data_IF_626619390500
#
_entry.id   IF_626619390500
#
_cell.length_a   1.000
_cell.length_b   1.000
_cell.length_c   1.000
_cell.angle_alpha   90.00
_cell.angle_beta   90.00
_cell.angle_gamma   90.00
#
_symmetry.space_group_name_H-M   'P 1'
#
loop_
_entity.id
_entity.type
_entity.pdbx_description
1 polymer ?
#
# COMPACT_ATOMS: atom_id res chain seq x y z
N UNK A 1 7.70 14.82 13.06
CA UNK A 1 6.64 15.11 12.75
C UNK A 1 5.60 14.73 13.52
N UNK A 2 5.76 13.12 13.66
CA UNK A 2 4.33 12.22 14.48
C UNK A 2 4.41 12.67 16.22
N UNK A 3 5.62 13.56 16.96
CA UNK A 3 5.89 13.83 18.01
C UNK A 3 5.16 15.20 18.03
N UNK A 4 4.96 16.28 17.12
CA UNK A 4 4.43 16.94 16.90
C UNK A 4 2.74 17.37 17.24
N UNK A 5 2.32 16.76 15.86
CA UNK A 5 1.17 16.44 15.79
C UNK A 5 0.41 15.09 15.84
N UNK A 6 0.41 14.29 16.42
CA UNK A 6 -0.12 12.80 16.99
C UNK A 6 -1.15 12.70 17.52
N UNK A 7 -1.31 13.71 19.01
CA UNK A 7 -2.51 14.14 19.08
C UNK A 7 -3.34 14.66 18.49
N UNK A 8 -3.51 15.12 17.57
CA UNK A 8 -4.47 15.96 16.51
C UNK A 8 -4.49 14.82 15.64
N UNK A 9 -3.75 13.98 14.82
CA UNK A 9 -4.15 13.00 14.01
C UNK A 9 -5.21 11.75 14.91
N UNK A 10 -4.83 11.36 15.83
CA UNK A 10 -5.30 10.58 17.15
C UNK A 10 -6.86 11.02 17.02
N UNK A 11 -6.69 11.81 17.36
CA UNK A 11 -8.44 12.53 17.43
C UNK A 11 -9.31 12.60 16.21
N UNK A 12 -8.64 12.86 15.12
CA UNK A 12 -9.22 13.03 13.46
C UNK A 12 -9.33 11.59 12.97
N UNK A 13 -8.38 10.34 13.96
CA UNK A 13 -8.80 8.67 13.47
C UNK A 13 -7.78 8.49 12.49
N UNK A 14 -6.74 9.69 12.40
CA UNK A 14 -5.78 9.23 11.39
C UNK A 14 -4.63 8.75 11.53
N UNK A 15 -4.25 9.25 12.42
CA UNK A 15 -2.75 8.06 13.34
C UNK A 15 -1.96 7.16 12.86
N UNK A 16 -2.19 6.20 12.41
CA UNK A 16 -2.29 4.70 11.49
C UNK A 16 -2.00 5.48 10.55
N UNK A 17 -2.88 5.71 9.42
CA UNK A 17 -2.50 5.87 8.31
C UNK A 17 -1.78 6.57 7.80
N UNK A 18 -1.67 7.68 8.82
CA UNK A 18 -0.07 8.77 8.55
C UNK A 18 1.01 8.26 8.74
N UNK A 19 1.19 7.45 10.38
CA UNK A 19 2.63 6.22 10.29
C UNK A 19 2.57 5.31 9.21
N UNK A 20 1.37 4.73 8.62
CA UNK A 20 1.85 3.92 8.23
C UNK A 20 2.22 4.34 5.86
N UNK A 21 1.65 5.43 6.16
CA UNK A 21 2.06 6.47 4.51
C UNK A 21 3.26 7.15 4.59
N UNK A 22 3.62 6.85 5.94
CA UNK A 22 5.56 7.71 5.79
C UNK A 22 6.62 6.14 6.31
N UNK A 23 5.94 5.05 6.69
CA UNK A 23 6.78 3.89 6.68
C UNK A 23 7.28 2.85 5.08
N UNK A 24 8.88 3.77 5.48
CA UNK A 24 9.20 3.10 4.21
C UNK A 24 9.24 1.18 4.54
N UNK A 25 8.39 0.54 3.57
CA UNK A 25 8.95 -0.69 3.43
C UNK A 25 10.09 -1.19 2.74
N UNK A 26 11.30 -1.30 3.33
CA UNK A 26 12.52 -1.15 2.74
C UNK A 26 12.21 -3.09 2.08
N UNK A 27 12.34 -3.19 0.90
CA UNK A 27 12.13 -4.00 -0.20
C UNK A 27 13.49 -4.66 -0.17
N UNK A 28 13.53 -6.06 0.74
CA UNK A 28 14.50 -7.15 0.52
C UNK A 28 13.86 -7.57 -0.64
N UNK A 29 14.79 -8.05 -1.76
CA UNK A 29 14.33 -8.57 -2.98
C UNK A 29 14.86 -9.53 -3.25
N UNK A 30 15.63 -10.28 -1.95
CA UNK A 30 15.93 -11.90 -2.09
C UNK A 30 14.58 -12.91 -1.42
N UNK A 31 14.25 -11.50 -0.21
CA UNK A 31 13.02 -12.40 0.28
C UNK A 31 12.02 -12.40 -0.65
N UNK A 32 11.84 -11.49 -1.25
CA UNK A 32 10.07 -11.47 -2.26
C UNK A 32 10.84 -12.39 -3.04
N UNK A 33 12.04 -12.65 -3.96
CA UNK A 33 12.28 -13.81 -4.75
C UNK A 33 11.98 -15.47 -3.89
N UNK A 34 12.34 -15.59 -2.71
CA UNK A 34 12.60 -16.70 -1.80
C UNK A 34 10.71 -16.46 -1.45
N UNK A 35 9.72 -15.71 -0.99
CA UNK A 35 8.39 -15.96 -0.91
C UNK A 35 7.84 -16.70 -2.53
N UNK A 36 8.38 -15.79 -3.65
CA UNK A 36 7.97 -16.33 -5.01
C UNK A 36 8.15 -17.64 -5.28
N UNK A 37 9.36 -18.55 -5.09
CA UNK A 37 9.52 -20.05 -4.88
C UNK A 37 8.30 -20.75 -4.10
N UNK A 38 7.89 -20.10 -3.53
CA UNK A 38 6.59 -20.99 -2.65
C UNK A 38 5.72 -20.86 -2.87
N UNK A 39 5.18 -20.31 -4.36
CA UNK A 39 3.87 -20.33 -5.02
C UNK A 39 3.88 -21.42 -5.21
N UNK A 40 2.74 -22.00 -5.53
CA UNK A 40 1.68 -22.90 -6.38
C UNK A 40 0.99 -22.43 -6.90
N UNK A 41 0.95 -22.93 -8.40
CA UNK A 41 -0.39 -22.28 -9.07
C UNK A 41 -1.37 -22.87 -9.31
N UNK A 42 -1.36 -24.31 -9.36
CA UNK A 42 -2.40 -25.34 -8.58
C UNK A 42 -3.56 -24.68 -7.31
N UNK A 43 -2.94 -24.31 -6.58
CA UNK A 43 -4.02 -23.99 -5.48
C UNK A 43 -4.44 -22.73 -5.26
N UNK A 44 -3.00 -21.80 -5.87
CA UNK A 44 -2.91 -20.42 -6.36
C UNK A 44 -2.64 -19.34 -4.36
N UNK A 45 -1.79 -20.29 -3.93
CA UNK A 45 -1.29 -20.51 -2.43
C UNK A 45 0.38 -20.37 -2.50
N UNK A 46 0.91 -19.96 -1.26
CA UNK A 46 2.41 -20.05 -1.16
C UNK A 46 2.44 -20.93 0.28
N UNK A 47 3.18 -22.26 -0.59
CA UNK A 47 3.55 -23.68 0.03
C UNK A 47 4.68 -23.63 1.43
N UNK A 48 4.73 -23.52 2.63
CA UNK A 48 5.51 -23.80 3.52
C UNK A 48 5.83 -24.99 4.55
N UNK A 49 6.73 -25.41 4.83
CA UNK A 49 7.12 -26.38 5.66
C UNK A 49 5.56 -26.46 6.62
N UNK A 50 5.25 -25.27 6.98
CA UNK A 50 4.69 -25.42 8.37
C UNK A 50 2.93 -24.91 8.41
N UNK A 51 2.75 -24.61 7.22
CA UNK A 51 1.65 -24.35 6.46
C UNK A 51 1.50 -24.15 5.35
N UNK A 52 0.31 -23.13 4.62
CA UNK A 52 -0.12 -22.55 3.34
C UNK A 52 -0.66 -21.05 3.45
N UNK A 53 -0.49 -20.75 3.13
CA UNK A 53 -0.59 -18.82 2.96
C UNK A 53 -1.51 -18.02 1.51
N UNK A 54 -2.71 -17.60 1.80
CA UNK A 54 -3.18 -17.46 0.26
C UNK A 54 -3.84 -16.21 0.28
N UNK A 55 -3.70 -15.20 -0.52
CA UNK A 55 -3.69 -13.72 -0.42
C UNK A 55 -5.45 -13.93 -0.88
N UNK A 56 -5.91 -13.30 -0.25
CA UNK A 56 -7.19 -13.15 -0.50
C UNK A 56 -8.13 -12.15 -0.89
N UNK A 57 -9.17 -12.02 -1.36
CA UNK A 57 -9.91 -10.23 -2.02
C UNK A 57 -9.92 -9.68 -0.91
N UNK A 58 -10.08 -9.98 0.40
CA UNK A 58 -9.68 -9.46 1.55
C UNK A 58 -8.70 -8.26 2.21
N UNK A 59 -7.86 -9.46 1.62
CA UNK A 59 -6.30 -8.79 1.80
C UNK A 59 -6.11 -7.46 0.96
N UNK A 60 -6.52 -7.60 -0.42
CA UNK A 60 -6.68 -6.85 -1.45
C UNK A 60 -7.41 -5.23 -1.07
N UNK A 61 -9.00 -5.52 -0.62
CA UNK A 61 -9.21 -4.41 0.07
C UNK A 61 -8.52 -3.39 1.51
N UNK A 62 -8.04 -5.11 2.57
CA UNK A 62 -7.20 -3.92 3.28
C UNK A 62 -5.95 -3.43 2.84
N UNK A 63 -5.31 -3.87 1.72
CA UNK A 63 -4.33 -3.08 1.05
C UNK A 63 -4.80 -1.74 0.28
N UNK A 64 -5.75 -1.48 0.27
CA UNK A 64 -6.50 -0.19 -0.77
C UNK A 64 -6.43 -0.62 -2.27
N UNK A 65 -6.18 -1.87 -2.69
CA UNK A 65 -6.56 -1.96 -3.78
C UNK A 65 -8.42 -2.25 -4.56
N UNK A 66 -8.66 -2.29 -5.58
CA UNK A 66 -10.30 -1.92 -6.09
C UNK A 66 -10.26 -4.02 -6.60
N UNK A 67 -11.09 -3.98 -5.54
CA UNK A 67 -11.92 -5.59 -5.29
C UNK A 67 -11.94 -5.81 -6.86
N UNK A 68 -12.72 -4.38 -7.65
CA UNK A 68 -12.99 -4.38 -9.24
C UNK A 68 -11.79 -5.31 -10.37
N UNK A 69 -10.62 -5.36 -9.92
CA UNK A 69 -9.79 -5.57 -10.33
C UNK A 69 -9.21 -4.52 -11.23
N UNK A 70 -9.69 -3.23 -11.52
CA UNK A 70 -9.37 -2.40 -11.98
C UNK A 70 -7.71 -1.71 -11.65
N UNK A 71 -7.03 -2.08 -12.65
CA UNK A 71 -5.38 -1.43 -12.30
C UNK A 71 -5.05 -0.40 -11.58
N UNK A 72 -3.92 0.02 -10.98
CA UNK A 72 -3.69 1.22 -10.53
C UNK A 72 -3.34 1.76 -11.71
N UNK A 73 -2.29 1.23 -12.81
CA UNK A 73 -2.12 1.73 -13.45
C UNK A 73 -3.44 2.12 -14.67
N UNK A 74 -4.74 1.61 -14.75
CA UNK A 74 -5.52 2.59 -15.21
C UNK A 74 -5.38 4.22 -15.46
N UNK A 75 -5.82 4.37 -16.82
CA UNK A 75 -5.32 5.98 -17.39
C UNK A 75 -6.49 6.52 -16.01
N UNK A 76 -6.32 7.94 -15.89
CA UNK A 76 -7.09 8.69 -15.30
C UNK A 76 -8.14 9.20 -16.86
N UNK A 77 -9.30 8.46 -16.45
CA UNK A 77 -10.60 9.15 -17.70
C UNK A 77 -10.87 10.97 -17.82
N UNK A 78 -10.98 11.35 -16.49
CA UNK A 78 -11.23 12.61 -16.61
C UNK A 78 -9.95 13.83 -16.19
N UNK A 79 -10.45 14.82 -16.28
CA UNK A 79 -9.03 15.94 -16.05
C UNK A 79 -9.60 16.31 -14.73
N UNK A 80 -10.45 15.95 -14.12
CA UNK A 80 -10.89 16.16 -12.62
C UNK A 80 -9.93 15.19 -11.60
N UNK A 81 -9.52 13.96 -12.71
CA UNK A 81 -9.34 13.03 -11.79
C UNK A 81 -7.23 13.14 -11.99
N UNK A 82 -7.35 13.80 -13.20
CA UNK A 82 -5.74 14.13 -13.76
C UNK A 82 -5.24 14.89 -12.49
N UNK A 83 -6.02 15.95 -12.49
CA UNK A 83 -5.84 17.25 -11.27
C UNK A 83 -5.67 16.94 -10.05
N UNK A 84 -6.49 16.31 -9.73
CA UNK A 84 -5.99 15.04 -8.07
C UNK A 84 -5.22 14.59 -8.49
N UNK A 85 -5.15 13.51 -8.51
CA UNK A 85 -3.52 12.71 -8.94
C UNK A 85 -2.23 13.95 -8.87
N UNK A 86 -2.42 15.00 -9.65
CA UNK A 86 -1.02 16.08 -9.79
C UNK A 86 -0.45 16.53 -8.50
N UNK A 87 -2.45 17.53 -7.73
CA UNK A 87 -2.26 17.83 -6.57
C UNK A 87 -1.67 16.97 -4.92
N UNK A 88 -2.17 15.69 -5.64
CA UNK A 88 -1.56 14.18 -4.63
C UNK A 88 0.08 14.02 -4.68
N UNK A 89 0.43 14.30 -5.78
CA UNK A 89 1.97 14.03 -6.29
C UNK A 89 2.85 15.47 -5.84
N UNK A 90 2.40 16.28 -5.72
CA UNK A 90 2.96 17.96 -5.26
C UNK A 90 2.83 17.62 -3.79
N UNK A 91 1.72 17.31 -3.44
CA UNK A 91 1.88 16.53 -1.13
C UNK A 91 2.31 16.20 -0.84
N UNK A 92 2.80 14.84 -1.54
CA UNK A 92 3.77 14.11 -1.56
C UNK A 92 4.97 14.46 -1.42
N UNK A 93 5.57 15.39 -2.70
CA UNK A 93 6.92 15.75 -3.00
C UNK A 93 7.39 16.64 -1.68
N UNK A 94 6.42 17.33 -1.51
CA UNK A 94 6.93 18.76 -0.29
C UNK A 94 6.37 18.08 0.84
N UNK A 95 5.63 16.98 0.94
CA UNK A 95 6.03 16.06 1.98
C UNK A 95 7.33 15.38 2.78
N UNK A 96 7.36 14.89 1.36
CA UNK A 96 9.41 13.83 1.59
C UNK A 96 10.05 15.10 1.23
N UNK A 97 10.09 16.56 1.90
CA UNK A 97 11.23 17.87 1.34
C UNK A 97 10.94 18.32 3.65
N UNK A 98 10.15 17.99 3.50
CA UNK A 98 9.95 18.43 5.15
C UNK A 98 9.56 17.79 6.26
N UNK A 99 9.92 16.45 5.85
CA UNK A 99 9.89 15.13 6.58
C UNK A 99 11.62 14.88 7.00
#
# INVERSE_FOLDING_TARGET
>A
MASLHGSTWKKAGIYEAILNSTYSIQRNHDLILGLAEKWCPETKSFIFSWGEATVTLEDMIISGYSVLGSSVFSPLETDELKRTAEKLSQSIREFHRTA
#
